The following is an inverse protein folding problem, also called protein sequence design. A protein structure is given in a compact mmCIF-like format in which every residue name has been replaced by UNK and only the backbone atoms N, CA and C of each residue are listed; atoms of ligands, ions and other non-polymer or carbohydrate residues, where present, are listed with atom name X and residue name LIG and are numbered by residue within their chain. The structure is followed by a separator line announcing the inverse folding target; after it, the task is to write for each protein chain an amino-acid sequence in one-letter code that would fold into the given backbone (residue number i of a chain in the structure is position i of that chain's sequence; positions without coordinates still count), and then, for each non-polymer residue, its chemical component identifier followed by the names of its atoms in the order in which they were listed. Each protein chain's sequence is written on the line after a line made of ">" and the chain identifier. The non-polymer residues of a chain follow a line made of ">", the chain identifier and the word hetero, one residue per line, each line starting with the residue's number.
data_IF_150906117954
#
_entry.id   IF_150906117954
#
_cell.length_a   1.000
_cell.length_b   1.000
_cell.length_c   1.000
_cell.angle_alpha   90.00
_cell.angle_beta   90.00
_cell.angle_gamma   90.00
#
_symmetry.space_group_name_H-M   'P 1'
#
loop_
_entity.id
_entity.type
_entity.pdbx_description
1 polymer ?
#
# COMPACT_ATOMS: atom_id res chain seq x y z
N UNK A 1 -8.04 -6.82 6.02
CA UNK A 1 -8.09 -5.43 5.67
C UNK A 1 -9.55 -5.01 6.36
N UNK A 2 -10.01 -3.75 7.11
CA UNK A 2 -11.04 -3.54 7.40
C UNK A 2 -11.79 -2.74 6.59
N UNK A 3 -13.48 -2.39 6.42
CA UNK A 3 -14.01 -2.47 5.61
C UNK A 3 -13.53 -1.10 4.77
N UNK A 4 -13.39 -0.29 5.40
CA UNK A 4 -12.68 1.27 5.18
C UNK A 4 -11.27 1.16 3.98
N UNK A 5 -10.35 0.39 4.64
CA UNK A 5 -9.62 0.02 3.83
C UNK A 5 -9.64 -0.66 2.47
N UNK A 6 -10.55 -1.69 2.53
CA UNK A 6 -11.36 -1.89 1.50
C UNK A 6 -11.89 -1.29 0.59
N UNK A 7 -12.38 -0.36 0.61
CA UNK A 7 -13.02 0.94 -0.07
C UNK A 7 -12.25 1.24 -0.62
N UNK A 8 -11.07 1.86 0.06
CA UNK A 8 -10.04 2.61 -0.73
C UNK A 8 -8.95 1.55 -1.84
N UNK A 9 -8.65 0.06 -1.65
CA UNK A 9 -8.50 -0.47 -2.61
C UNK A 9 -9.26 -0.91 -3.75
N UNK A 10 -11.02 -0.86 -3.20
CA UNK A 10 -11.31 -0.90 -4.99
C UNK A 10 -11.47 0.17 -5.38
N UNK A 11 -11.36 1.62 -5.15
CA UNK A 11 -10.73 2.79 -5.94
C UNK A 11 -9.24 2.49 -6.45
N UNK A 12 -8.37 2.19 -5.64
CA UNK A 12 -7.30 2.00 -6.48
C UNK A 12 -7.31 0.86 -8.11
N UNK A 13 -8.07 -0.27 -7.08
CA UNK A 13 -8.40 -1.28 -8.67
C UNK A 13 -9.09 -0.84 -9.59
N UNK A 14 -10.14 -0.03 -9.75
CA UNK A 14 -10.99 0.74 -10.62
C UNK A 14 -10.09 1.43 -11.56
N UNK A 15 -9.23 2.16 -10.95
CA UNK A 15 -8.03 2.77 -11.53
C UNK A 15 -7.04 1.65 -12.66
N UNK A 16 -7.46 0.92 -12.25
CA UNK A 16 -5.93 -0.19 -12.82
C UNK A 16 -7.05 -0.81 -14.17
N UNK A 17 -7.97 -0.22 -14.75
CA UNK A 17 -9.41 -0.90 -15.65
C UNK A 17 -9.06 -2.08 -15.32
N UNK A 18 -9.70 -3.07 -14.73
CA UNK A 18 -9.55 -4.50 -14.45
C UNK A 18 -9.57 -5.24 -15.37
N UNK A 19 -11.56 -5.04 -16.01
CA UNK A 19 -12.26 -5.23 -16.79
C UNK A 19 -11.90 -5.45 -18.33
N UNK A 20 -10.86 -5.03 -18.53
CA UNK A 20 -9.92 -4.72 -19.95
C UNK A 20 -8.68 -5.85 -19.36
N UNK A 21 -8.49 -6.50 -18.44
CA UNK A 21 -7.19 -6.77 -18.80
C UNK A 21 -7.13 -8.43 -18.88
N UNK A 22 -5.93 -9.02 -19.46
CA UNK A 22 -5.36 -9.95 -20.35
C UNK A 22 -4.54 -10.33 -19.15
N UNK A 23 -3.69 -9.93 -18.52
CA UNK A 23 -2.61 -10.31 -17.55
C UNK A 23 -2.40 -9.12 -16.76
N UNK A 24 -2.37 -9.35 -15.19
CA UNK A 24 -2.43 -8.91 -14.34
C UNK A 24 -1.02 -9.49 -14.04
N UNK A 25 0.04 -8.33 -13.29
CA UNK A 25 1.09 -8.69 -12.45
C UNK A 25 0.59 -7.64 -11.19
N UNK A 26 0.79 -8.35 -10.06
CA UNK A 26 0.66 -7.09 -8.70
C UNK A 26 1.94 -7.63 -8.24
N UNK A 27 3.12 -6.50 -8.02
CA UNK A 27 4.42 -6.80 -7.39
C UNK A 27 4.58 -6.35 -5.97
N UNK A 28 4.81 -7.02 -5.72
CA UNK A 28 4.81 -7.14 -3.25
C UNK A 28 3.64 -7.50 -2.99
N UNK A 29 2.65 -8.42 -3.83
CA UNK A 29 1.13 -9.31 -3.79
C UNK A 29 1.58 -9.27 -2.32
N UNK A 30 1.97 -9.74 -1.52
CA UNK A 30 1.73 -10.03 0.18
C UNK A 30 1.19 -11.35 -0.35
N UNK A 31 0.11 -11.39 0.47
CA UNK A 31 -1.09 -12.32 0.57
C UNK A 31 -1.73 -12.83 -0.51
N UNK A 32 -1.87 -11.90 -1.91
CA UNK A 32 -2.89 -11.58 -2.98
C UNK A 32 -4.03 -11.39 -2.90
N UNK A 33 -4.44 -10.19 -1.53
CA UNK A 33 -5.41 -9.38 -1.15
C UNK A 33 -5.76 -9.04 -2.29
N UNK A 34 -5.13 -8.11 -2.97
CA UNK A 34 -5.42 -7.04 -4.33
C UNK A 34 -5.51 -7.93 -5.34
N UNK A 35 -5.08 -9.36 -5.57
CA UNK A 35 -5.40 -9.78 -6.54
C UNK A 35 -6.64 -10.75 -6.42
N UNK A 36 -7.34 -10.94 -5.35
CA UNK A 36 -8.40 -11.87 -4.89
C UNK A 36 -9.64 -11.14 -5.53
N UNK A 37 -9.29 -9.63 -5.63
CA UNK A 37 -10.10 -8.88 -5.63
C UNK A 37 -10.67 -8.37 -6.76
N UNK A 38 -9.14 -8.16 -7.81
CA UNK A 38 -9.59 -7.54 -8.88
C UNK A 38 -9.85 -8.98 -9.65
N UNK A 39 -9.60 -10.42 -9.25
CA UNK A 39 -10.16 -11.83 -10.01
C UNK A 39 -11.58 -11.52 -9.83
N UNK A 40 -12.11 -11.26 -8.98
CA UNK A 40 -13.71 -10.79 -9.39
C UNK A 40 -14.23 -9.88 -10.25
N UNK A 41 -13.40 -8.99 -10.62
CA UNK A 41 -13.80 -7.82 -11.73
C UNK A 41 -13.40 -8.33 -13.26
N UNK A 42 -12.27 -8.70 -12.80
CA UNK A 42 -11.35 -9.32 -14.90
C UNK A 42 -12.39 -10.37 -15.71
N UNK A 43 -11.75 -10.67 -16.31
CA UNK A 43 -12.55 -11.52 -17.53
C UNK A 43 -12.07 -13.01 -16.43
N UNK A 44 -12.74 -14.13 -17.35
CA UNK A 44 -12.40 -15.33 -16.86
C UNK A 44 -11.47 -15.87 -17.40
N UNK A 45 -11.04 -14.95 -18.69
CA UNK A 45 -9.46 -15.94 -19.24
C UNK A 45 -8.51 -14.81 -18.91
N UNK A 46 -8.63 -13.96 -17.77
CA UNK A 46 -7.39 -13.05 -17.33
C UNK A 46 -6.18 -13.98 -16.69
N UNK A 47 -4.91 -14.17 -16.72
CA UNK A 47 -4.00 -14.40 -15.99
C UNK A 47 -3.78 -13.67 -14.87
N UNK A 48 -3.38 -13.87 -13.51
CA UNK A 48 -3.49 -12.62 -12.50
C UNK A 48 -2.29 -13.76 -11.46
N UNK A 49 -0.95 -12.68 -11.84
CA UNK A 49 -0.12 -12.97 -11.17
C UNK A 49 0.64 -11.67 -10.30
N UNK A 50 1.07 -12.64 -8.87
CA UNK A 50 1.42 -11.82 -7.88
C UNK A 50 3.08 -12.47 -7.59
N UNK A 51 3.69 -11.46 -7.24
CA UNK A 51 5.39 -11.94 -6.69
C UNK A 51 5.36 -11.06 -5.56
N UNK A 52 6.09 -11.61 -4.60
CA UNK A 52 6.28 -11.27 -3.07
C UNK A 52 7.75 -11.86 -3.02
N UNK A 53 8.56 -11.16 -1.98
CA UNK A 53 9.85 -11.66 -1.44
C UNK A 53 9.09 -12.85 0.01
N UNK A 54 8.31 -12.66 -0.07
CA UNK A 54 7.75 -13.37 1.42
C UNK A 54 7.26 -14.66 1.00
N UNK A 55 7.82 -15.83 1.09
CA UNK A 55 7.26 -17.14 1.01
C UNK A 55 6.11 -17.63 2.14
N UNK A 56 6.47 -17.01 3.23
CA UNK A 56 5.07 -17.38 3.94
C UNK A 56 3.55 -16.72 3.57
N UNK A 57 3.71 -15.16 2.80
CA UNK A 57 2.66 -14.69 2.27
C UNK A 57 2.46 -15.30 0.99
N UNK A 58 3.06 -15.63 0.08
CA UNK A 58 3.22 -16.48 -1.16
C UNK A 58 2.21 -17.77 -0.57
N UNK A 59 2.95 -18.76 -0.08
CA UNK A 59 2.19 -20.02 0.42
C UNK A 59 0.69 -19.84 1.12
N UNK A 60 0.09 -18.93 1.46
CA UNK A 60 -0.94 -18.49 1.89
C UNK A 60 -1.66 -17.58 0.30
N UNK A 61 -1.30 -17.07 -0.33
CA UNK A 61 -1.81 -16.58 -1.40
C UNK A 61 -2.41 -17.77 -2.20
N UNK A 62 -1.38 -18.65 -2.43
CA UNK A 62 -1.55 -19.82 -3.40
C UNK A 62 -2.75 -20.79 -2.79
N UNK A 63 -2.59 -20.63 -1.63
CA UNK A 63 -3.99 -21.32 -0.65
C UNK A 63 -5.26 -21.06 -0.67
N UNK A 64 -5.13 -19.76 -0.56
CA UNK A 64 -6.56 -19.02 -0.83
C UNK A 64 -6.93 -18.89 -1.95
N UNK A 65 -6.12 -19.25 -3.34
CA UNK A 65 -6.42 -19.12 -4.64
C UNK A 65 -6.60 -20.38 -5.30
N UNK A 66 -6.55 -21.97 -4.30
CA UNK A 66 -6.21 -23.08 -5.19
C UNK A 66 -7.21 -23.45 -6.12
N UNK A 67 -8.43 -22.75 -6.23
CA UNK A 67 -9.30 -23.56 -7.02
C UNK A 67 -9.84 -22.41 -8.27
N UNK A 68 -8.81 -21.62 -8.36
CA UNK A 68 -9.10 -20.73 -9.74
C UNK A 68 -7.90 -20.42 -10.30
N UNK A 69 -7.74 -21.47 -11.63
CA UNK A 69 -6.59 -21.51 -11.72
C UNK A 69 -5.71 -20.52 -12.62
N UNK A 70 -6.66 -19.24 -12.48
CA UNK A 70 -6.01 -17.89 -13.58
C UNK A 70 -5.07 -17.34 -12.57
N UNK A 71 -4.92 -17.41 -10.79
CA UNK A 71 -3.75 -17.36 -9.82
C UNK A 71 -2.40 -17.92 -10.29
N UNK A 72 -1.39 -17.51 -9.88
CA UNK A 72 -0.38 -17.65 -9.58
C UNK A 72 0.84 -16.80 -9.12
N UNK A 73 1.86 -17.70 -8.10
CA UNK A 73 2.12 -16.28 -7.08
C UNK A 73 3.75 -17.33 -7.16
N UNK A 74 4.16 -16.28 -6.88
CA UNK A 74 5.94 -16.47 -7.24
C UNK A 74 6.70 -15.60 -5.94
N UNK A 75 7.52 -16.55 -5.30
CA UNK A 75 8.63 -16.05 -4.49
C UNK A 75 9.55 -15.88 -4.60
N UNK A 76 9.60 -14.35 -5.01
CA UNK A 76 11.37 -13.49 -5.35
C UNK A 76 11.60 -12.56 -5.38
N UNK A 77 12.72 -11.65 -4.88
CA UNK A 77 13.04 -10.46 -4.33
C UNK A 77 12.84 -9.84 -5.41
N UNK A 78 12.11 -8.52 -5.88
CA UNK A 78 11.61 -8.00 -6.72
C UNK A 78 12.86 -6.64 -6.69
N UNK A 79 13.56 -6.49 -5.87
CA UNK A 79 14.89 -5.85 -5.65
C UNK A 79 16.13 -6.31 -6.64
N UNK A 80 15.92 -7.51 -6.89
CA UNK A 80 16.71 -7.88 -7.65
C UNK A 80 16.45 -8.24 -9.26
N UNK A 81 15.19 -7.77 -9.80
CA UNK A 81 14.59 -7.57 -11.48
C UNK A 81 13.25 -8.58 -10.68
N UNK A 82 12.75 -9.02 -11.98
CA UNK A 82 11.22 -9.24 -12.44
C UNK A 82 11.69 -10.72 -12.53
N UNK A 83 10.86 -11.79 -12.62
CA UNK A 83 11.18 -13.34 -13.00
C UNK A 83 9.90 -13.35 -13.82
N UNK A 84 9.90 -12.50 -15.39
CA UNK A 84 9.20 -12.45 -16.24
C UNK A 84 9.51 -11.98 -17.73
N UNK A 85 8.90 -12.43 -18.32
CA UNK A 85 9.31 -12.29 -20.01
C UNK A 85 8.57 -10.59 -20.43
N UNK A 86 9.75 -10.01 -21.40
CA UNK A 86 9.22 -8.71 -22.05
C UNK A 86 7.84 -7.97 -22.44
N UNK A 87 7.24 -7.39 -22.09
CA UNK A 87 5.84 -7.44 -22.37
C UNK A 87 4.58 -8.24 -22.29
N UNK A 88 4.65 -9.01 -21.05
CA UNK A 88 4.19 -10.58 -20.42
C UNK A 88 2.80 -9.87 -20.07
N UNK A 89 2.41 -8.81 -19.50
CA UNK A 89 1.63 -7.69 -18.63
C UNK A 89 0.91 -6.71 -19.22
N UNK A 90 -0.36 -6.47 -19.20
CA UNK A 90 -0.88 -5.48 -19.84
C UNK A 90 -1.32 -4.43 -18.52
N UNK A 91 -1.07 -4.82 -17.16
CA UNK A 91 -1.74 -4.47 -16.32
C UNK A 91 -0.46 -4.74 -14.96
N UNK A 92 0.08 -3.60 -14.61
CA UNK A 92 0.87 -3.61 -13.14
C UNK A 92 0.27 -2.61 -12.39
N UNK A 93 0.21 -3.41 -10.94
CA UNK A 93 -0.25 -3.28 -9.81
C UNK A 93 1.13 -3.32 -9.01
N UNK A 94 1.01 -2.07 -7.79
CA UNK A 94 2.01 -2.11 -6.84
C UNK A 94 1.01 -1.29 -5.48
N UNK A 95 0.93 -1.98 -4.43
CA UNK A 95 0.75 -1.10 -3.77
C UNK A 95 1.62 -1.12 -2.05
N UNK A 96 2.02 0.09 -1.44
CA UNK A 96 2.59 0.03 -0.57
C UNK A 96 3.87 -1.14 -0.18
N UNK A 97 4.69 -0.76 -1.46
CA UNK A 97 6.09 -1.65 -1.74
C UNK A 97 7.21 -0.35 -2.10
N UNK A 98 7.17 0.78 -2.69
CA UNK A 98 8.12 1.09 -3.05
C UNK A 98 9.29 1.69 -1.66
N UNK A 99 8.17 2.02 -0.87
CA UNK A 99 8.99 2.58 0.93
C UNK A 99 10.16 1.65 1.08
N UNK A 100 9.93 0.16 0.87
CA UNK A 100 10.58 -0.83 0.87
C UNK A 100 12.21 -0.67 -0.05
N UNK A 101 11.77 -0.17 -1.27
CA UNK A 101 12.87 -0.71 -1.98
C UNK A 101 14.22 0.43 -2.45
N UNK A 102 15.10 -0.21 -2.34
CA UNK A 102 16.55 0.46 -2.02
C UNK A 102 16.36 1.34 -3.36
N UNK A 103 16.54 1.02 -4.94
CA UNK A 103 16.70 1.13 -6.02
C UNK A 103 15.47 1.49 -6.70
N UNK A 104 14.39 1.96 -6.53
CA UNK A 104 12.98 2.49 -7.26
C UNK A 104 13.32 2.62 -8.80
N UNK A 105 14.51 2.86 -9.21
CA UNK A 105 14.21 3.27 -10.95
C UNK A 105 14.43 1.80 -11.38
N UNK A 106 15.60 0.85 -10.63
CA UNK A 106 15.78 0.00 -11.57
C UNK A 106 14.33 -0.99 -11.34
N UNK A 107 13.87 -0.79 -10.55
CA UNK A 107 12.28 -1.48 -10.04
C UNK A 107 11.29 -1.28 -11.38
N UNK A 108 11.29 0.64 -11.66
CA UNK A 108 10.37 1.07 -12.64
C UNK A 108 10.80 0.75 -13.63
N UNK A 109 12.53 0.46 -14.11
CA UNK A 109 12.59 -0.47 -15.78
C UNK A 109 12.40 -1.85 -15.73
N UNK A 110 12.58 -2.63 -14.43
CA UNK A 110 12.23 -3.93 -14.74
C UNK A 110 10.30 -3.89 -14.61
N UNK A 111 9.72 -3.26 -14.26
CA UNK A 111 8.04 -3.23 -14.42
C UNK A 111 7.98 -2.44 -15.67
N UNK A 112 8.40 -1.78 -16.35
CA UNK A 112 8.40 -0.81 -17.51
C UNK A 112 8.81 -2.27 -18.59
N UNK A 113 9.86 -2.78 -18.68
CA UNK A 113 10.24 -4.18 -19.59
C UNK A 113 9.07 -5.09 -19.59
N UNK A 114 8.60 -5.66 -18.28
CA UNK A 114 7.34 -6.59 -18.35
C UNK A 114 5.91 -6.19 -18.66
N UNK A 115 5.90 -4.81 -18.84
CA UNK A 115 4.91 -4.32 -19.22
C UNK A 115 4.59 -4.27 -20.81
N UNK A 116 3.50 -4.50 -21.56
CA UNK A 116 3.09 -4.80 -22.93
C UNK A 116 2.99 -3.30 -23.56
N UNK A 117 3.71 -3.09 -24.64
CA UNK A 117 2.99 -2.04 -25.13
C UNK A 117 1.42 -1.40 -24.79
N UNK A 118 0.97 0.24 -24.62
CA UNK A 118 0.23 0.51 -24.17
C UNK A 118 -0.67 -0.15 -22.98
N UNK A 119 0.57 -0.66 -22.27
CA UNK A 119 -0.12 -1.19 -21.13
C UNK A 119 -0.07 -0.13 -19.70
N UNK A 120 -0.75 -0.55 -18.79
CA UNK A 120 -1.19 0.11 -17.78
C UNK A 120 0.05 -0.06 -16.35
N UNK A 121 -0.23 1.01 -15.53
CA UNK A 121 0.32 0.79 -14.29
C UNK A 121 -0.35 1.51 -13.11
N UNK A 122 -0.24 1.05 -12.00
CA UNK A 122 -0.71 1.65 -10.83
C UNK A 122 -0.37 1.16 -9.73
N UNK A 123 0.32 2.26 -9.09
CA UNK A 123 1.36 2.08 -7.88
C UNK A 123 0.62 3.30 -6.74
N UNK A 124 -0.36 2.81 -5.84
CA UNK A 124 -0.42 3.18 -4.48
C UNK A 124 0.38 2.89 -3.64
N UNK A 125 0.85 4.61 -2.46
CA UNK A 125 0.88 4.40 -1.01
C UNK A 125 0.17 5.16 -0.30
N UNK A 126 0.28 5.03 0.91
CA UNK A 126 0.16 5.58 2.14
C UNK A 126 0.94 6.80 2.08
N UNK A 127 0.69 7.57 2.23
CA UNK A 127 1.64 8.98 2.91
C UNK A 127 1.41 9.05 4.10
N UNK A 128 2.63 8.01 4.78
CA UNK A 128 2.08 8.01 6.22
C UNK A 128 2.24 9.08 7.15
N UNK A 129 3.23 10.43 6.82
CA UNK A 129 2.88 11.63 7.22
C UNK A 129 1.80 12.76 7.12
N UNK A 130 1.09 11.98 6.57
CA UNK A 130 -0.47 12.74 6.05
C UNK A 130 -1.05 12.15 7.03
N UNK A 131 -1.05 11.36 8.33
CA UNK A 131 -1.95 11.07 9.55
C UNK A 131 -2.25 12.14 9.96
N UNK A 132 -3.83 12.59 9.92
CA UNK A 132 -4.45 13.74 10.88
C UNK A 132 -4.91 13.51 11.60
N UNK A 133 -4.49 13.19 13.41
CA UNK A 133 -5.49 12.82 14.33
C UNK A 133 -5.84 13.86 15.16
N UNK A 134 -7.46 14.51 15.82
CA UNK A 134 -7.26 15.23 16.56
C UNK A 134 -7.13 15.02 17.53
N UNK A 135 -6.55 16.04 18.97
CA UNK A 135 -5.78 15.72 19.83
C UNK A 135 -5.63 17.25 20.54
N UNK A 136 -5.86 16.88 21.81
CA UNK A 136 -5.48 18.45 22.87
C UNK A 136 -3.91 18.52 22.53
N UNK A 137 -2.87 18.20 22.77
CA UNK A 137 -1.83 17.77 22.28
C UNK A 137 -1.26 17.80 21.51
N UNK A 138 -1.28 18.91 20.06
CA UNK A 138 -0.52 19.06 19.14
C UNK A 138 0.64 18.78 18.70
N UNK A 139 1.70 18.77 20.01
CA UNK A 139 3.12 18.74 19.77
C UNK A 139 3.05 17.15 20.14
N UNK A 140 2.65 16.42 20.87
CA UNK A 140 2.75 15.02 21.23
C UNK A 140 1.98 14.23 20.14
N UNK A 141 0.77 15.11 19.32
CA UNK A 141 0.10 14.14 18.02
C UNK A 141 1.53 14.14 17.09
N UNK A 142 1.71 15.36 16.83
CA UNK A 142 2.65 15.24 15.74
C UNK A 142 4.33 14.48 16.14
N UNK A 143 4.51 14.25 17.56
CA UNK A 143 5.62 13.34 17.57
C UNK A 143 4.97 11.85 17.64
N UNK A 144 4.25 11.69 17.80
CA UNK A 144 3.23 10.14 17.69
C UNK A 144 3.51 9.68 16.15
N UNK A 145 2.82 10.77 15.73
CA UNK A 145 2.55 10.51 14.05
C UNK A 145 4.05 10.31 13.12
N UNK A 146 5.09 11.43 13.36
CA UNK A 146 6.34 11.08 12.62
C UNK A 146 6.76 10.14 13.43
N UNK A 147 7.11 9.95 14.73
CA UNK A 147 7.81 8.34 15.01
C UNK A 147 7.11 7.18 14.19
N UNK A 148 5.97 7.08 13.98
CA UNK A 148 5.63 6.19 13.38
C UNK A 148 5.83 6.11 11.99
N UNK A 149 6.00 7.20 10.83
CA UNK A 149 6.06 7.48 9.91
C UNK A 149 7.91 6.92 9.33
N UNK A 150 8.65 7.47 10.89
CA UNK A 150 10.01 6.90 10.72
C UNK A 150 10.07 5.85 10.81
N UNK A 151 9.19 5.28 11.77
CA UNK A 151 9.88 3.31 11.91
C UNK A 151 10.08 2.71 10.68
N UNK A 152 11.25 2.19 10.87
CA UNK A 152 11.51 1.24 9.69
C UNK A 152 11.77 -0.32 10.61
N UNK A 153 10.78 -1.02 9.61
CA UNK A 153 11.03 -2.24 10.09
C UNK A 153 11.84 -3.20 9.72
N UNK A 154 12.28 -4.68 10.55
CA UNK A 154 13.41 -5.15 10.48
C UNK A 154 13.72 -5.77 9.16
N UNK A 155 12.28 -6.04 8.37
CA UNK A 155 12.14 -6.81 7.18
C UNK A 155 12.61 -5.52 5.78
N UNK A 156 12.41 -3.96 6.13
CA UNK A 156 12.72 -3.30 4.98
C UNK A 156 13.91 -2.78 4.67
N UNK A 157 14.48 -3.21 3.80
CA UNK A 157 15.37 -2.70 3.34
C UNK A 157 15.75 -0.99 3.30
N UNK A 158 14.67 -0.40 3.10
CA UNK A 158 14.60 0.78 2.82
C UNK A 158 13.42 1.24 3.68
N UNK A 159 12.99 2.68 4.53
CA UNK A 159 11.82 3.27 4.95
C UNK A 159 11.47 4.88 4.41
N UNK A 160 10.57 5.13 3.77
CA UNK A 160 10.13 6.17 3.22
C UNK A 160 8.44 6.41 3.42
N UNK A 161 8.76 7.31 4.66
CA UNK A 161 7.22 7.67 5.14
C UNK A 161 6.74 8.70 4.18
N UNK A 162 7.10 9.44 3.45
CA UNK A 162 6.66 9.82 2.25
C UNK A 162 6.35 9.75 1.25
N UNK A 163 6.58 8.25 0.65
CA UNK A 163 6.47 7.32 -0.74
C UNK A 163 5.36 7.87 -1.40
N UNK A 164 4.30 8.23 -0.72
CA UNK A 164 3.22 8.42 -1.46
C UNK A 164 3.01 9.65 -1.72
N UNK A 165 3.31 10.45 -2.16
CA UNK A 165 3.44 12.23 -2.16
C UNK A 165 5.02 12.10 -2.92
N UNK A 166 6.06 11.50 -3.02
CA UNK A 166 6.89 10.75 -3.81
C UNK A 166 6.97 10.36 -4.84
N UNK A 167 5.69 9.35 -5.02
CA UNK A 167 5.11 8.96 -6.68
C UNK A 167 5.29 9.30 -7.70
N UNK A 168 5.17 10.82 -7.53
CA UNK A 168 4.91 11.43 -8.69
C UNK A 168 6.54 11.80 -8.98
N UNK A 169 7.12 12.27 -8.21
CA UNK A 169 8.90 13.07 -8.69
C UNK A 169 9.41 11.05 -9.04
N UNK A 170 9.32 10.13 -8.10
CA UNK A 170 9.87 9.20 -8.78
C UNK A 170 9.56 8.63 -10.36
N UNK A 171 8.57 8.75 -10.73
CA UNK A 171 7.35 8.07 -11.73
C UNK A 171 8.39 9.46 -12.99
N UNK A 172 8.35 10.66 -12.96
CA UNK A 172 9.13 11.91 -13.63
C UNK A 172 10.18 11.55 -13.84
N UNK A 173 10.99 11.07 -12.70
CA UNK A 173 12.54 10.92 -12.35
C UNK A 173 13.12 9.76 -13.93
N UNK A 174 11.44 8.87 -14.07
CA UNK A 174 11.62 7.18 -14.71
C UNK A 174 12.06 7.55 -16.26
N UNK A 175 11.06 8.75 -16.33
CA UNK A 175 10.71 9.08 -17.62
C UNK A 175 10.21 8.08 -18.58
N UNK A 176 9.66 7.13 -17.90
CA UNK A 176 9.37 5.50 -18.82
C UNK A 176 7.96 5.50 -18.45
N UNK A 177 6.84 6.41 -18.60
CA UNK A 177 5.74 6.57 -18.11
C UNK A 177 4.94 7.98 -18.26
N UNK A 178 3.87 8.02 -18.66
CA UNK A 178 3.28 8.47 -18.97
C UNK A 178 1.89 8.85 -17.95
N UNK A 179 1.46 9.61 -16.73
CA UNK A 179 0.66 9.30 -15.97
C UNK A 179 0.38 10.33 -15.39
N UNK A 180 -0.84 10.49 -14.00
CA UNK A 180 -0.97 11.30 -12.98
C UNK A 180 -0.92 10.92 -11.49
N UNK A 181 -1.03 11.71 -10.58
CA UNK A 181 -1.18 10.85 -9.43
C UNK A 181 -2.66 11.55 -9.23
N UNK A 182 -3.66 10.06 -8.09
CA UNK A 182 -4.72 10.74 -7.69
C UNK A 182 -4.71 10.13 -6.04
N UNK A 183 -5.25 11.41 -5.34
CA UNK A 183 -5.38 11.02 -4.04
C UNK A 183 -6.56 10.47 -3.37
N UNK A 184 -6.24 9.72 -2.68
CA UNK A 184 -7.32 9.00 -2.03
C UNK A 184 -7.25 9.03 -0.13
N UNK A 185 -8.49 9.78 0.35
CA UNK A 185 -8.76 10.25 1.26
C UNK A 185 -9.38 8.79 2.11
N UNK A 186 -8.73 8.47 3.53
CA UNK A 186 -9.63 7.52 4.74
C UNK A 186 -9.99 8.43 5.35
N UNK A 187 -11.04 8.84 5.73
CA UNK A 187 -11.58 9.60 7.23
C UNK A 187 -12.46 8.24 8.23
N UNK A 188 -11.69 8.40 9.29
CA UNK A 188 -12.40 7.90 10.83
C UNK A 188 -13.10 8.92 11.42
N UNK A 189 -14.29 9.12 11.70
CA UNK A 189 -14.87 9.55 12.71
C UNK A 189 -15.57 8.73 14.48
N UNK A 190 -15.25 7.80 13.89
CA UNK A 190 -15.47 6.89 14.98
C UNK A 190 -13.69 6.13 15.41
N UNK A 191 -13.97 5.50 16.99
CA UNK A 191 -12.81 4.85 17.39
C UNK A 191 -13.32 3.40 17.73
N UNK A 192 -13.81 2.82 15.84
CA UNK A 192 -14.18 1.39 16.28
C UNK A 192 -13.47 0.12 15.85
N UNK A 193 -13.22 -0.82 16.73
CA UNK A 193 -12.35 -1.82 15.99
C UNK A 193 -13.37 -2.41 14.41
N UNK A 194 -12.06 -2.93 13.85
CA UNK A 194 -12.40 -2.89 12.40
C UNK A 194 -12.19 -1.63 11.89
N UNK A 195 -12.32 -1.02 11.96
CA UNK A 195 -11.55 0.35 11.28
C UNK A 195 -10.28 0.73 11.36
N UNK A 196 -9.84 1.00 10.19
CA UNK A 196 -8.38 1.95 9.71
C UNK A 196 -7.45 2.47 10.82
N UNK A 197 -8.74 3.91 11.29
CA UNK A 197 -8.16 4.92 12.58
C UNK A 197 -7.98 3.89 13.91
N UNK A 198 -8.93 3.78 14.14
CA UNK A 198 -8.67 2.11 15.40
C UNK A 198 -7.71 1.72 15.26
N UNK A 199 -7.32 0.26 14.37
CA UNK A 199 -6.11 -0.30 13.93
C UNK A 199 -4.89 0.19 14.22
N UNK A 200 -4.73 1.83 13.49
CA UNK A 200 -3.75 2.50 13.32
C UNK A 200 -3.19 3.44 14.95
N UNK A 201 -4.25 3.69 15.54
CA UNK A 201 -4.40 4.13 16.94
C UNK A 201 -3.66 3.21 17.58
N UNK A 202 -4.07 2.12 17.75
CA UNK A 202 -3.96 1.03 18.43
C UNK A 202 -1.90 0.45 18.00
N UNK A 203 -1.89 0.64 17.18
CA UNK A 203 -0.71 0.48 16.45
C UNK A 203 0.68 1.18 16.70
N UNK A 204 0.34 2.84 17.17
CA UNK A 204 1.21 3.32 17.54
C UNK A 204 1.99 2.71 18.97
N UNK A 205 1.45 1.99 19.89
CA UNK A 205 1.82 1.12 21.23
C UNK A 205 3.24 0.82 20.53
N UNK A 206 3.00 0.32 19.69
CA UNK A 206 4.53 -0.52 19.08
C UNK A 206 6.22 0.66 19.41
N UNK A 207 5.38 1.84 19.30
CA UNK A 207 6.60 2.63 19.31
C UNK A 207 7.48 2.69 20.92
N UNK A 208 6.27 2.65 21.70
CA UNK A 208 6.59 2.06 23.45
C UNK A 208 7.68 0.53 23.24
N UNK A 209 7.58 0.07 22.57
CA UNK A 209 8.06 -1.28 22.81
C UNK A 209 9.79 -0.98 22.19
N UNK A 210 9.33 -0.09 21.28
CA UNK A 210 10.65 0.39 20.42
C UNK A 210 11.69 1.45 20.86
N UNK A 211 10.83 1.63 21.90
CA UNK A 211 11.52 2.94 22.83
C UNK A 211 12.07 4.47 21.88
N UNK A 212 10.94 4.16 21.11
CA UNK A 212 10.49 5.90 20.12
C UNK A 212 9.65 7.08 21.14
N UNK A 213 9.04 6.56 21.88
CA UNK A 213 7.53 7.07 22.60
C UNK A 213 7.97 6.27 23.98
N UNK A 214 8.03 7.49 25.17
CA UNK A 214 7.72 7.22 26.66
C UNK A 214 6.53 6.27 26.64
N UNK A 215 5.95 5.79 27.82
CA UNK A 215 4.94 5.04 28.20
C UNK A 215 3.91 6.02 28.16
N UNK A 216 4.56 7.16 29.15
CA UNK A 216 3.53 7.93 29.69
C UNK A 216 2.73 8.91 28.55
N UNK A 217 3.90 9.32 27.32
CA UNK A 217 3.99 9.72 26.36
C UNK A 217 2.43 9.21 25.67
N UNK A 218 2.91 7.64 25.38
CA UNK A 218 1.42 6.89 24.34
C UNK A 218 0.09 6.55 25.25
N UNK A 219 0.74 7.20 26.92
CA UNK A 219 -0.86 6.73 27.43
C UNK A 219 -1.75 8.04 27.93
N UNK A 220 -1.06 9.62 27.55
CA UNK A 220 -1.64 10.53 27.24
C UNK A 220 -1.99 10.69 26.43
N UNK A 221 -1.77 10.47 24.76
CA UNK A 221 -2.22 10.44 23.49
C UNK A 221 -2.79 9.43 23.53
N UNK A 222 -3.33 8.39 23.99
CA UNK A 222 -4.21 7.52 23.85
C UNK A 222 -5.60 7.92 24.54
N UNK A 223 -5.29 9.04 25.82
CA UNK A 223 -6.41 8.69 26.93
C UNK A 223 -7.30 10.35 26.28
N UNK A 224 -6.11 11.16 25.39
CA UNK A 224 -7.20 12.14 24.80
C UNK A 224 -7.71 11.83 23.95
N UNK A 225 -7.22 10.63 22.95
CA UNK A 225 -7.96 9.96 21.65
C UNK A 225 -9.62 9.30 22.26
N UNK A 226 -9.43 9.25 23.80
CA UNK A 226 -10.35 7.94 24.02
C UNK A 226 -11.74 9.26 24.64
N UNK A 227 -10.84 10.40 25.32
CA UNK A 227 -11.64 11.06 25.64
C UNK A 227 -12.72 11.53 24.48
N UNK A 228 -12.24 12.08 23.12
CA UNK A 228 -12.53 12.55 22.35
C UNK A 228 -13.86 11.63 21.57
N UNK A 229 -13.32 10.75 21.26
CA UNK A 229 -14.30 9.29 21.01
C UNK A 229 -15.22 9.37 21.67
N UNK A 230 -14.88 9.09 22.98
CA UNK A 230 -16.81 9.21 24.20
C UNK A 230 -17.49 10.55 23.64
N UNK A 231 -16.69 11.75 23.75
CA UNK A 231 -17.66 12.92 23.48
C UNK A 231 -18.34 12.99 22.24
N UNK A 232 -17.93 11.98 21.16
CA UNK A 232 -18.27 12.26 19.78
C UNK A 232 -17.34 12.86 19.05
N UNK A 233 -16.45 13.66 19.16
CA UNK A 233 -15.22 14.50 18.79
C UNK A 233 -13.83 13.79 18.50
N UNK A 234 -14.28 11.95 18.02
CA UNK A 234 -13.05 11.52 17.12
C UNK A 234 -12.62 12.12 15.77
N UNK A 235 -11.49 12.09 15.07
CA UNK A 235 -11.20 12.52 13.95
C UNK A 235 -9.69 11.33 13.80
N UNK A 236 -9.75 11.15 12.58
CA UNK A 236 -8.52 10.34 11.91
C UNK A 236 -8.88 10.35 9.94
N UNK A 237 -7.15 10.97 10.14
CA UNK A 237 -7.43 10.34 8.40
C UNK A 237 -6.01 10.10 7.99
N UNK A 238 -6.12 9.44 6.73
CA UNK A 238 -4.63 9.51 5.75
C UNK A 238 -4.90 9.92 4.94
N UNK A 239 -4.10 9.82 3.96
CA UNK A 239 -4.16 9.80 2.12
C UNK A 239 -3.54 8.84 1.73
N UNK A 240 -3.62 8.05 1.30
CA UNK A 240 -3.11 7.49 0.24
C UNK A 240 -3.20 7.93 -1.24
N UNK A 241 -2.06 8.49 -1.86
CA UNK A 241 -1.70 8.18 -2.95
C UNK A 241 -1.82 7.67 -4.50
N UNK A 242 -1.97 7.52 -5.61
CA UNK A 242 -2.16 6.49 -6.28
C UNK A 242 -1.47 7.30 -8.09
N UNK A 243 -0.59 6.78 -8.27
CA UNK A 243 0.22 7.03 -9.63
C UNK A 243 -0.61 6.02 -10.51
N UNK A 244 -1.01 6.87 -11.89
CA UNK A 244 -1.59 5.82 -12.56
C UNK A 244 -1.16 5.99 -14.43
N UNK A 245 -0.06 5.75 -14.95
CA UNK A 245 0.61 5.65 -15.88
C UNK A 245 0.12 4.71 -17.12
N UNK A 246 0.54 5.34 -18.31
CA UNK A 246 0.81 4.03 -19.49
C UNK A 246 2.53 4.34 -19.40
N UNK A 247 2.74 3.15 -20.76
CA UNK A 247 3.87 3.01 -20.91
C UNK A 247 4.28 3.65 -21.75
N UNK A 248 5.34 4.38 -22.06
CA UNK A 248 5.50 5.15 -23.24
C UNK A 248 6.63 4.98 -24.36
#
# INVERSE_FOLDING_TARGET
>A
MTSDVARVHDLVHSLLDPAGARAVLDVGCGRGDDLRRIGGITPRAARLVGVDASEAAIAEARRSTADDPRFSFVAYDVATGLPFGDGEFDRVLSVNLLECIPDRQELLREVHRVLAPDGMVVFAHWDWDSQLVDGADRDLVRKVVHAFGDWKQAWMADADAWMGRRLWRTFQASGLFAGRVHPLVLTSTRLEPGTYGYDSIESFRALVKRGMLAPEEYDAFRGAIEELAAADRYFYSITMFVYVGRKR
#
